data_IF_400462059514
#
_entry.id   IF_400462059514
#
_cell.length_a   1.000
_cell.length_b   1.000
_cell.length_c   1.000
_cell.angle_alpha   90.00
_cell.angle_beta   90.00
_cell.angle_gamma   90.00
#
_symmetry.space_group_name_H-M   'P 1'
#
loop_
_entity.id
_entity.type
_entity.pdbx_description
1 polymer ?
#
# COMPACT_ATOMS: atom_id res chain seq x y z
N UNK A 1 0.03 -21.71 -1.69
CA UNK A 1 0.36 -20.33 -2.59
C UNK A 1 -0.54 -19.36 -2.56
N UNK A 2 -1.48 -19.14 -3.40
CA UNK A 2 -2.43 -18.10 -3.11
C UNK A 2 -2.66 -17.44 -1.64
N UNK A 3 -2.58 -17.72 -0.72
CA UNK A 3 -2.84 -17.49 0.46
C UNK A 3 -1.73 -16.85 1.24
N UNK A 4 -0.36 -17.79 0.99
CA UNK A 4 0.94 -17.62 1.38
C UNK A 4 1.48 -15.82 0.65
N UNK A 5 1.25 -15.62 -0.68
CA UNK A 5 1.13 -14.30 -1.33
C UNK A 5 0.36 -13.37 -0.26
N UNK A 6 -1.03 -13.30 -0.43
CA UNK A 6 -1.96 -12.70 0.36
C UNK A 6 -1.11 -12.38 1.71
N UNK A 7 -0.46 -12.82 2.41
CA UNK A 7 -0.13 -12.98 4.15
C UNK A 7 1.41 -11.73 3.68
N UNK A 8 1.95 -12.27 2.71
CA UNK A 8 3.26 -11.73 2.62
C UNK A 8 2.42 -10.25 2.47
N UNK A 9 1.52 -9.86 1.72
CA UNK A 9 1.25 -8.78 1.06
C UNK A 9 0.54 -7.80 2.00
N UNK A 10 -0.11 -8.60 3.02
CA UNK A 10 -0.52 -8.28 4.14
C UNK A 10 0.79 -7.76 5.19
N UNK A 11 1.53 -8.48 5.45
CA UNK A 11 2.48 -8.00 6.23
C UNK A 11 3.81 -6.90 6.23
N UNK A 12 4.07 -6.85 4.41
CA UNK A 12 4.45 -6.02 3.71
C UNK A 12 3.84 -4.17 3.50
N UNK A 13 2.84 -4.46 3.94
CA UNK A 13 1.51 -3.54 4.31
C UNK A 13 2.29 -2.87 5.78
N UNK A 14 2.09 -4.12 6.38
CA UNK A 14 1.63 -3.61 8.27
C UNK A 14 3.83 -3.05 8.80
N UNK A 15 4.62 -3.71 7.83
CA UNK A 15 5.88 -3.22 8.12
C UNK A 15 6.00 -1.69 7.29
N UNK A 16 5.47 -1.31 6.08
CA UNK A 16 5.51 -0.14 5.93
C UNK A 16 4.93 0.94 6.93
N UNK A 17 3.74 0.50 7.65
CA UNK A 17 3.80 1.37 8.74
C UNK A 17 4.39 1.59 9.71
N UNK A 18 4.82 0.40 10.12
CA UNK A 18 5.74 0.60 10.92
C UNK A 18 7.37 1.58 10.36
N UNK A 19 7.73 1.35 9.27
CA UNK A 19 8.88 1.88 9.02
C UNK A 19 8.05 3.46 8.91
N UNK A 20 6.96 3.79 8.34
CA UNK A 20 6.57 5.32 7.87
C UNK A 20 5.80 5.61 9.38
N UNK A 21 5.24 5.07 10.04
CA UNK A 21 5.47 5.74 11.40
C UNK A 21 6.08 5.16 12.32
N UNK A 22 7.20 5.44 12.24
CA UNK A 22 7.90 6.02 13.69
C UNK A 22 7.28 7.23 14.26
N UNK A 23 7.33 7.03 15.70
CA UNK A 23 7.17 8.49 16.28
C UNK A 23 7.70 9.58 16.08
N UNK A 24 8.39 9.54 15.35
CA UNK A 24 8.49 10.41 14.31
C UNK A 24 7.42 11.07 13.36
N UNK A 25 6.51 10.59 12.89
CA UNK A 25 5.57 10.59 11.74
C UNK A 25 4.34 11.35 12.88
N UNK A 26 4.09 10.65 14.32
CA UNK A 26 3.12 11.54 15.15
C UNK A 26 3.95 13.05 14.96
N UNK A 27 5.06 12.40 15.78
CA UNK A 27 5.67 14.01 16.47
C UNK A 27 6.30 15.21 14.69
N UNK A 28 6.26 14.82 14.13
CA UNK A 28 6.44 15.20 12.87
C UNK A 28 5.08 15.88 12.33
N UNK A 29 3.87 15.36 12.48
CA UNK A 29 2.74 15.84 12.14
C UNK A 29 2.28 16.75 13.04
N UNK A 30 2.73 16.46 14.83
CA UNK A 30 2.55 17.66 15.91
C UNK A 30 3.74 18.66 15.67
N UNK A 31 5.01 18.28 15.38
CA UNK A 31 5.72 19.72 14.84
C UNK A 31 5.54 20.30 13.34
N UNK A 32 4.72 19.71 12.47
CA UNK A 32 4.50 20.00 11.13
C UNK A 32 3.16 21.06 11.52
N UNK A 33 2.17 20.53 12.46
CA UNK A 33 1.35 21.61 12.74
C UNK A 33 1.55 22.52 13.58
N UNK A 34 2.64 22.37 14.83
CA UNK A 34 3.30 23.39 15.26
C UNK A 34 3.80 23.90 13.88
N UNK A 35 4.77 23.68 13.10
CA UNK A 35 5.59 24.57 12.68
C UNK A 35 4.45 25.45 11.22
N UNK A 36 3.44 24.79 10.89
CA UNK A 36 2.69 25.49 9.85
C UNK A 36 2.03 26.60 10.65
N UNK A 37 1.06 25.98 11.72
CA UNK A 37 0.74 27.53 13.23
C UNK A 37 2.10 28.39 13.34
N UNK A 38 3.22 28.09 13.32
CA UNK A 38 4.19 28.90 13.63
C UNK A 38 4.71 29.64 12.25
N UNK A 39 4.63 29.31 10.91
CA UNK A 39 5.10 29.75 9.89
C UNK A 39 6.55 29.31 9.41
N UNK A 40 6.90 28.08 10.10
CA UNK A 40 8.77 27.98 9.84
C UNK A 40 8.70 26.29 9.33
N UNK A 41 7.51 25.84 8.64
CA UNK A 41 7.70 24.92 8.10
C UNK A 41 8.10 25.20 6.71
N UNK A 42 9.10 24.41 6.34
CA UNK A 42 9.24 24.36 4.46
C UNK A 42 8.27 23.85 3.65
N UNK A 43 7.94 24.32 2.78
CA UNK A 43 7.25 23.57 1.58
C UNK A 43 7.98 22.37 1.36
N UNK A 44 8.73 21.95 1.12
CA UNK A 44 9.96 20.79 0.97
C UNK A 44 9.46 19.67 1.96
N UNK A 45 9.82 19.91 3.24
CA UNK A 45 8.70 18.76 4.49
C UNK A 45 7.76 18.65 3.83
N UNK A 46 6.75 19.37 3.59
CA UNK A 46 5.01 18.89 3.35
C UNK A 46 5.47 18.27 2.25
N UNK A 47 6.19 18.50 1.24
CA UNK A 47 5.83 17.69 0.01
C UNK A 47 6.43 16.00 0.56
N UNK A 48 7.75 16.08 1.11
CA UNK A 48 7.90 14.77 1.30
C UNK A 48 7.06 13.59 2.44
N UNK A 49 6.74 14.38 3.16
CA UNK A 49 5.21 13.68 4.31
C UNK A 49 4.41 13.34 3.17
N UNK A 50 3.73 14.60 2.12
CA UNK A 50 2.90 13.79 1.45
C UNK A 50 2.69 12.66 0.35
N UNK A 51 4.03 12.78 -0.01
CA UNK A 51 4.85 11.85 -1.04
C UNK A 51 4.55 10.08 0.15
N UNK A 52 4.83 10.16 1.34
CA UNK A 52 5.20 9.40 2.05
C UNK A 52 3.45 8.49 2.57
N UNK A 53 2.69 9.65 2.75
CA UNK A 53 1.18 9.60 2.68
C UNK A 53 0.42 8.48 1.62
N UNK A 54 0.92 8.95 0.43
CA UNK A 54 0.52 8.57 -1.06
C UNK A 54 0.81 6.95 -1.26
N UNK A 55 2.27 6.85 -1.19
CA UNK A 55 2.71 5.74 -1.45
C UNK A 55 2.18 4.69 -0.57
N UNK A 56 1.71 5.21 1.06
CA UNK A 56 0.84 4.22 1.70
C UNK A 56 -0.65 3.44 1.45
N UNK A 57 -1.00 4.97 1.18
CA UNK A 57 -2.29 4.50 0.57
C UNK A 57 -2.42 3.56 -0.84
N UNK A 58 -1.15 3.63 -1.99
CA UNK A 58 -1.14 2.87 -2.90
C UNK A 58 -0.58 1.34 -2.31
N UNK A 59 -0.26 1.29 -1.18
CA UNK A 59 0.02 -0.03 -0.68
C UNK A 59 -1.38 -0.50 -0.33
N UNK A 60 -1.72 0.17 0.76
CA UNK A 60 -2.82 -0.45 1.28
C UNK A 60 -4.21 -0.89 -0.62
N UNK A 61 -3.92 0.20 -0.98
CA UNK A 61 -4.55 -0.30 -2.37
C UNK A 61 -4.24 -1.71 -3.17
N UNK A 62 -3.08 -1.62 -3.26
CA UNK A 62 -2.87 -2.88 -3.35
C UNK A 62 -3.18 -4.25 -2.71
N UNK A 63 -4.01 -4.14 -1.44
CA UNK A 63 -4.97 -5.39 -1.06
C UNK A 63 -6.21 -5.39 -1.40
N UNK A 64 -6.62 -4.64 -1.83
CA UNK A 64 -8.10 -4.43 -2.37
C UNK A 64 -8.24 -4.25 -3.63
N UNK A 65 -7.08 -3.91 -4.38
CA UNK A 65 -7.22 -4.19 -5.67
C UNK A 65 -7.65 -5.35 -6.53
N UNK A 66 -8.79 -5.68 -7.42
CA UNK A 66 -8.79 -6.69 -8.35
C UNK A 66 -7.70 -6.89 -9.21
N UNK A 67 -7.28 -8.24 -9.42
CA UNK A 67 -6.19 -8.56 -10.04
C UNK A 67 -5.90 -8.29 -11.63
N UNK A 68 -5.53 -7.43 -12.11
CA UNK A 68 -5.16 -7.34 -13.51
C UNK A 68 -4.22 -7.57 -14.01
N UNK A 69 -3.67 -7.75 -15.67
CA UNK A 69 -2.66 -7.77 -15.97
C UNK A 69 -1.37 -6.65 -15.71
N UNK A 70 -2.13 -5.11 -15.17
CA UNK A 70 -1.55 -4.17 -14.13
C UNK A 70 -0.87 -4.30 -13.15
N UNK A 71 -1.59 -5.49 -12.27
CA UNK A 71 -1.38 -5.90 -10.98
C UNK A 71 0.05 -5.58 -10.71
N UNK A 72 0.99 -7.20 -11.68
CA UNK A 72 2.40 -7.29 -11.84
C UNK A 72 3.32 -5.58 -12.23
N UNK A 73 2.73 -4.85 -12.57
CA UNK A 73 3.38 -3.71 -12.53
C UNK A 73 3.16 -3.12 -11.05
N UNK A 74 1.98 -2.96 -10.10
CA UNK A 74 1.61 -2.52 -9.09
C UNK A 74 2.49 -3.22 -7.79
N UNK A 75 2.39 -4.21 -8.25
CA UNK A 75 3.26 -4.83 -7.15
C UNK A 75 4.85 -4.86 -7.16
N UNK A 76 5.59 -4.02 -8.22
CA UNK A 76 6.54 -4.05 -7.99
C UNK A 76 6.92 -2.72 -7.60
N UNK A 77 6.92 -1.82 -8.14
CA UNK A 77 6.80 -0.09 -8.41
C UNK A 77 6.07 0.48 -7.23
N UNK A 78 4.94 0.63 -6.71
CA UNK A 78 4.59 0.82 -5.42
C UNK A 78 5.02 0.57 -4.04
N UNK A 79 6.06 -0.61 -3.53
CA UNK A 79 6.91 -0.84 -2.54
C UNK A 79 7.95 0.03 -2.88
N UNK A 80 8.44 0.14 -4.21
CA UNK A 80 9.37 0.71 -4.59
C UNK A 80 9.79 2.28 -4.22
N UNK A 81 8.55 2.69 -4.96
CA UNK A 81 8.00 4.18 -4.98
C UNK A 81 7.79 4.58 -3.30
N UNK A 82 7.52 3.89 -2.22
CA UNK A 82 7.05 3.74 -0.99
C UNK A 82 8.43 3.97 -0.49
N UNK A 83 9.58 3.16 -0.95
CA UNK A 83 11.28 3.15 -0.64
C UNK A 83 12.01 4.35 -0.68
N UNK A 84 11.61 4.95 -1.79
CA UNK A 84 12.55 6.55 -2.35
C UNK A 84 11.78 7.51 -1.68
N UNK A 85 10.39 7.15 -1.24
CA UNK A 85 9.48 8.80 -0.44
C UNK A 85 10.07 8.39 1.00
N UNK A 86 10.10 7.00 1.59
CA UNK A 86 10.48 7.29 3.01
C UNK A 86 12.32 7.19 3.32
N UNK A 87 13.36 7.00 2.13
CA UNK A 87 14.17 7.46 2.33
C UNK A 87 14.50 8.70 1.58
N UNK A 88 13.79 9.39 1.27
CA UNK A 88 13.68 11.06 1.05
C UNK A 88 13.78 11.81 2.26
N UNK A 89 12.94 11.16 3.33
CA UNK A 89 12.27 11.78 4.25
C UNK A 89 13.19 11.14 5.69
N UNK A 90 14.11 9.87 5.35
CA UNK A 90 15.06 9.37 6.39
C UNK A 90 16.47 9.46 6.12
N UNK A 91 16.87 9.64 5.05
CA UNK A 91 18.16 9.91 4.81
C UNK A 91 19.26 10.76 5.47
N UNK A 92 18.74 11.72 6.10
CA UNK A 92 19.43 12.61 6.61
C UNK A 92 19.96 11.86 8.29
N UNK A 93 18.86 11.20 8.58
CA UNK A 93 18.87 10.36 9.93
C UNK A 93 19.92 9.33 9.97
N UNK A 94 19.67 8.39 8.95
CA UNK A 94 20.70 7.72 8.31
C UNK A 94 22.11 7.36 8.34
N UNK A 95 22.37 8.55 7.61
CA UNK A 95 23.80 9.11 7.52
C UNK A 95 24.49 9.38 9.12
N UNK A 96 24.15 9.77 9.86
CA UNK A 96 24.04 10.27 11.56
C UNK A 96 24.37 9.06 12.43
N UNK A 97 23.04 8.05 11.96
CA UNK A 97 22.83 6.96 12.68
C UNK A 97 22.63 5.31 11.76
N UNK A 98 23.70 5.17 11.07
CA UNK A 98 23.87 3.73 10.30
C UNK A 98 23.25 2.34 10.84
N UNK A 99 23.01 2.27 11.79
CA UNK A 99 22.47 1.08 12.59
C UNK A 99 21.44 0.98 12.22
N UNK A 100 20.44 2.32 12.24
CA UNK A 100 19.20 2.48 11.49
C UNK A 100 18.41 1.72 10.44
N UNK A 101 19.91 1.89 9.59
CA UNK A 101 19.33 1.23 8.10
C UNK A 101 18.87 -0.29 8.28
N UNK A 102 19.45 -1.14 9.42
CA UNK A 102 19.12 -2.29 9.82
C UNK A 102 16.99 -2.58 9.88
N UNK A 103 16.46 -1.26 9.93
CA UNK A 103 15.06 -1.30 9.99
C UNK A 103 14.40 -1.74 9.20
N UNK A 104 15.10 -1.37 7.48
CA UNK A 104 14.33 -1.48 6.37
C UNK A 104 14.72 -3.26 6.11
N UNK A 105 15.43 -3.77 6.58
CA UNK A 105 15.83 -4.99 5.91
C UNK A 105 14.63 -5.68 6.09
N UNK A 106 13.76 -5.91 6.78
CA UNK A 106 12.55 -6.72 7.08
C UNK A 106 11.48 -6.72 6.13
N UNK A 107 11.17 -5.35 5.56
CA UNK A 107 10.71 -4.82 4.82
C UNK A 107 11.21 -5.32 3.18
N UNK A 108 12.41 -5.36 2.99
CA UNK A 108 12.81 -5.84 2.13
C UNK A 108 12.74 -7.50 1.21
N UNK A 109 13.10 -8.13 2.33
CA UNK A 109 13.47 -9.43 2.27
C UNK A 109 11.32 -9.71 2.85
N UNK A 110 10.49 -9.32 3.48
CA UNK A 110 8.83 -9.58 2.65
C UNK A 110 8.68 -8.93 1.69
N UNK A 111 9.31 -7.97 0.93
CA UNK A 111 8.91 -7.41 -0.27
C UNK A 111 9.39 -8.80 -1.17
N UNK A 112 10.67 -8.92 -1.33
CA UNK A 112 11.41 -10.05 -1.47
C UNK A 112 10.24 -11.50 -2.14
N UNK A 113 9.93 -11.34 -0.99
CA UNK A 113 9.52 -12.68 -0.46
C UNK A 113 8.19 -12.41 -1.50
N UNK A 114 7.70 -11.42 -1.20
CA UNK A 114 5.94 -11.50 -1.16
C UNK A 114 5.93 -11.77 -3.32
N UNK A 115 7.53 -10.82 -4.04
CA UNK A 115 7.10 -10.71 -6.11
C UNK A 115 7.54 -12.36 -6.32
N UNK A 116 8.40 -13.18 -5.20
CA UNK A 116 8.79 -14.39 -5.71
C UNK A 116 8.00 -15.20 -5.55
N UNK A 117 6.47 -15.43 -4.61
CA UNK A 117 5.61 -16.17 -4.39
C UNK A 117 4.59 -15.25 -5.34
N UNK A 118 4.23 -14.41 -5.62
CA UNK A 118 3.35 -13.92 -6.78
C UNK A 118 4.16 -14.17 -8.31
N UNK A 119 4.95 -14.33 -8.23
CA UNK A 119 5.20 -14.69 -9.91
C UNK A 119 5.14 -16.52 -9.83
N UNK A 120 5.26 -17.10 -8.55
CA UNK A 120 5.21 -18.44 -8.33
C UNK A 120 3.49 -18.73 -8.56
N UNK A 121 2.42 -18.10 -7.90
CA UNK A 121 0.91 -18.03 -8.09
C UNK A 121 0.89 -17.48 -9.67
N UNK A 122 1.89 -17.08 -10.57
CA UNK A 122 1.33 -16.87 -11.94
C UNK A 122 1.83 -17.85 -12.58
N UNK A 123 2.91 -18.86 -12.43
CA UNK A 123 3.23 -19.54 -13.09
C UNK A 123 2.45 -20.95 -13.06
N UNK A 124 1.81 -21.20 -11.53
CA UNK A 124 0.96 -22.77 -11.35
C UNK A 124 -0.19 -22.01 -11.98
N UNK A 125 -1.01 -20.96 -11.71
CA UNK A 125 -2.41 -20.38 -12.36
C UNK A 125 -2.23 -18.92 -12.75
N UNK A 126 -2.32 -19.21 -14.29
CA UNK A 126 -2.43 -17.84 -15.14
C UNK A 126 -3.38 -16.82 -14.86
N UNK A 127 -4.52 -17.78 -14.72
CA UNK A 127 -6.22 -17.07 -14.55
C UNK A 127 -6.04 -16.34 -13.36
N UNK A 128 -4.81 -16.36 -12.26
CA UNK A 128 -5.14 -15.40 -11.31
C UNK A 128 -4.26 -13.87 -11.68
N UNK A 129 -4.02 -13.81 -12.95
CA UNK A 129 -3.72 -12.11 -13.22
C UNK A 129 -4.20 -11.54 -14.02
N UNK A 130 -5.75 -12.61 -14.38
CA UNK A 130 -7.08 -11.78 -15.27
C UNK A 130 -8.00 -11.82 -14.18
N UNK A 131 -8.10 -12.08 -12.63
CA UNK A 131 -9.14 -11.75 -11.81
C UNK A 131 -10.29 -12.65 -12.18
N UNK A 132 -11.12 -12.95 -11.35
CA UNK A 132 -11.77 -13.46 -11.20
C UNK A 132 -13.13 -12.82 -12.51
N UNK A 133 -13.46 -13.55 -13.36
CA UNK A 133 -14.39 -13.63 -14.08
C UNK A 133 -15.86 -12.38 -13.78
N UNK A 134 -15.74 -10.95 -14.09
CA UNK A 134 -17.18 -10.23 -13.89
C UNK A 134 -18.27 -11.37 -14.04
N UNK A 135 -18.81 -11.26 -12.85
CA UNK A 135 -20.06 -11.73 -12.75
C UNK A 135 -21.19 -10.53 -13.49
N UNK A 136 -21.53 -11.11 -14.49
CA UNK A 136 -22.68 -9.94 -14.99
C UNK A 136 -23.48 -9.48 -14.09
N UNK A 137 -23.42 -8.02 -14.24
CA UNK A 137 -24.20 -7.31 -13.09
C UNK A 137 -25.58 -7.56 -13.59
N UNK A 138 -26.09 -8.36 -12.42
CA UNK A 138 -27.70 -9.09 -12.04
C UNK A 138 -28.43 -7.56 -12.62
N UNK A 139 -28.45 -7.97 -14.13
CA UNK A 139 -30.01 -6.73 -14.30
C UNK A 139 -30.95 -6.48 -13.62
N UNK A 140 -31.07 -5.38 -13.34
CA UNK A 140 -31.81 -5.00 -12.29
C UNK A 140 -33.09 -5.29 -13.24
N UNK A 141 -33.60 -6.52 -12.52
CA UNK A 141 -35.21 -6.86 -12.63
C UNK A 141 -35.96 -5.92 -11.71
N UNK A 142 -36.81 -4.97 -12.27
CA UNK A 142 -37.56 -4.08 -11.17
C UNK A 142 -38.25 -5.85 -10.67
N UNK A 143 -38.49 -5.33 -8.99
CA UNK A 143 -39.95 -6.57 -8.45
C UNK A 143 -40.74 -6.18 -9.18
N UNK A 144 -41.47 -7.04 -9.78
CA UNK A 144 -43.36 -6.92 -9.85
C UNK A 144 -43.65 -6.99 -8.12
N UNK A 145 -44.37 -5.61 -8.10
CA UNK A 145 -45.12 -5.45 -7.15
C UNK A 145 -46.82 -5.98 -7.53
N UNK A 146 -46.22 -7.24 -6.88
CA UNK A 146 -47.90 -8.50 -6.73
C UNK A 146 -48.47 -7.41 -6.29
N UNK A 147 -49.63 -7.04 -7.03
CA UNK A 147 -50.66 -6.04 -6.64
C UNK A 147 -52.10 -7.05 -6.07
N UNK A 148 -51.77 -7.70 -5.26
CA UNK A 148 -52.64 -8.95 -5.15
C UNK A 148 -53.26 -8.86 -3.82
N UNK A 149 -54.27 -7.22 -3.96
CA UNK A 149 -55.09 -7.05 -3.04
C UNK A 149 -56.21 -7.37 -3.29
N UNK A 150 -57.18 -8.16 -2.92
CA UNK A 150 -58.39 -8.88 -3.31
C UNK A 150 -59.65 -7.82 -2.10
N UNK A 151 -60.40 -6.88 -3.40
CA UNK A 151 -61.74 -6.21 -2.58
C UNK A 151 -62.20 -6.79 -0.95
#
# INVERSE_FOLDING_TARGET
MKITFRIYLVLLVILSFILGMPKTSIEQEMSLAVNFTSSTATIWESVKVFLVLETHVLLLFLLTMRQNPAYRYFIVYFPIAYLLAYFSVTLGEYLVEPDKFLTIIPFVLCYGLCVVQYNSVLKADPSFALGLPEKPEEEYQPREFDNGEPM
#
